data_IF_642420868558
#
_entry.id   IF_642420868558
#
_cell.length_a   1.000
_cell.length_b   1.000
_cell.length_c   1.000
_cell.angle_alpha   90.00
_cell.angle_beta   90.00
_cell.angle_gamma   90.00
#
_symmetry.space_group_name_H-M   'P 1'
#
loop_
_entity.id
_entity.type
_entity.pdbx_description
1 polymer ?
#
# COMPACT_ATOMS: atom_id res chain seq x y z
N UNK A 1 -51.68 -31.39 -2.40
CA UNK A 1 -50.54 -30.91 -3.15
C UNK A 1 -49.49 -29.52 -2.46
N UNK A 2 -47.98 -30.17 -2.16
CA UNK A 2 -47.56 -29.16 -1.37
C UNK A 2 -46.47 -28.76 -2.85
N UNK A 3 -46.41 -27.09 -2.47
CA UNK A 3 -45.38 -26.83 -3.73
C UNK A 3 -44.09 -26.07 -2.74
N UNK A 4 -43.10 -26.67 -3.09
CA UNK A 4 -41.55 -26.72 -2.76
C UNK A 4 -41.39 -25.22 -2.88
N UNK A 5 -41.12 -24.38 -2.26
CA UNK A 5 -40.32 -23.21 -2.21
C UNK A 5 -38.98 -23.70 -2.21
N UNK A 6 -38.14 -23.95 -3.42
CA UNK A 6 -36.70 -23.48 -3.89
C UNK A 6 -36.16 -22.76 -3.53
N UNK A 7 -35.45 -22.74 -2.45
CA UNK A 7 -34.66 -21.67 -1.70
C UNK A 7 -33.39 -21.94 -2.85
N UNK A 8 -33.49 -20.35 -3.06
CA UNK A 8 -32.33 -19.70 -3.68
C UNK A 8 -30.92 -19.79 -2.55
N UNK A 9 -30.41 -21.06 -2.99
CA UNK A 9 -28.81 -20.67 -2.42
C UNK A 9 -28.48 -19.68 -2.74
N UNK A 10 -27.88 -18.51 -2.44
CA UNK A 10 -26.83 -17.51 -2.90
C UNK A 10 -25.52 -18.44 -3.13
N UNK A 11 -25.00 -18.35 -4.44
CA UNK A 11 -23.64 -19.41 -4.39
C UNK A 11 -22.96 -18.01 -3.54
N UNK A 12 -21.72 -18.33 -3.04
CA UNK A 12 -20.86 -18.03 -1.56
C UNK A 12 -20.12 -18.10 -3.30
N UNK A 13 -19.76 -16.68 -3.65
CA UNK A 13 -18.61 -17.04 -4.59
C UNK A 13 -16.99 -17.19 -3.54
N UNK A 14 -16.02 -18.04 -4.13
CA UNK A 14 -14.78 -18.29 -3.27
C UNK A 14 -13.78 -17.61 -3.26
N UNK A 15 -13.10 -17.18 -2.65
CA UNK A 15 -12.18 -16.24 -2.21
C UNK A 15 -11.45 -16.07 -4.04
N UNK A 16 -10.77 -17.08 -4.03
CA UNK A 16 -10.57 -16.60 -5.84
C UNK A 16 -11.17 -16.47 -6.67
N UNK A 17 -12.85 -16.57 -6.76
CA UNK A 17 -13.31 -15.78 -7.72
C UNK A 17 -13.88 -14.28 -7.25
N UNK A 18 -14.05 -14.04 -5.90
CA UNK A 18 -13.77 -12.79 -5.53
C UNK A 18 -12.51 -11.61 -5.90
N UNK A 19 -11.69 -12.54 -5.94
CA UNK A 19 -10.63 -11.94 -6.92
C UNK A 19 -10.27 -12.08 -7.87
N UNK A 20 -10.93 -12.81 -8.62
CA UNK A 20 -10.70 -12.65 -10.10
C UNK A 20 -11.89 -12.01 -10.69
N UNK A 21 -12.74 -11.68 -10.20
CA UNK A 21 -13.59 -10.40 -10.13
C UNK A 21 -13.30 -8.86 -9.54
N UNK A 22 -12.15 -8.83 -9.21
CA UNK A 22 -11.66 -7.39 -8.78
C UNK A 22 -11.97 -6.75 -10.15
N UNK A 23 -12.37 -5.92 -9.76
CA UNK A 23 -12.25 -4.59 -10.99
C UNK A 23 -11.07 -3.92 -10.51
N UNK A 24 -10.39 -2.67 -11.50
CA UNK A 24 -9.71 -2.47 -11.27
C UNK A 24 -9.88 -0.62 -11.01
N UNK A 25 -10.97 -0.78 -9.59
CA UNK A 25 -11.80 0.88 -9.38
C UNK A 25 -11.89 0.48 -8.01
N UNK A 26 -11.21 1.91 -7.22
CA UNK A 26 -11.75 2.51 -6.21
C UNK A 26 -12.98 2.29 -5.61
N UNK A 27 -13.46 1.94 -4.55
CA UNK A 27 -14.13 1.30 -3.74
C UNK A 27 -14.90 2.14 -2.53
N UNK A 28 -15.23 3.59 -2.35
CA UNK A 28 -14.80 4.43 -1.28
C UNK A 28 -16.76 4.62 -0.45
N UNK A 29 -17.01 3.61 -1.05
CA UNK A 29 -18.48 3.27 -0.06
C UNK A 29 -18.06 2.69 0.63
N UNK A 30 -17.02 1.31 0.61
CA UNK A 30 -16.72 0.29 1.57
C UNK A 30 -15.58 0.58 2.43
N UNK A 31 -14.21 1.21 1.18
CA UNK A 31 -13.13 1.67 1.93
C UNK A 31 -12.76 2.89 1.53
N UNK A 32 -12.10 3.16 3.33
CA UNK A 32 -11.47 4.52 3.12
C UNK A 32 -10.31 4.55 2.52
N UNK A 33 -9.36 6.03 2.46
CA UNK A 33 -8.12 6.07 1.75
C UNK A 33 -7.19 5.22 1.56
N UNK A 34 -6.97 5.16 2.85
CA UNK A 34 -5.58 3.97 2.91
C UNK A 34 -5.53 2.38 3.07
N UNK A 35 -7.58 2.06 3.10
CA UNK A 35 -7.63 0.54 2.14
C UNK A 35 -7.81 1.03 0.66
N UNK A 36 -8.09 1.95 0.83
CA UNK A 36 -8.42 2.32 -1.19
C UNK A 36 -7.31 2.28 -1.76
N UNK A 37 -5.83 2.75 -1.21
CA UNK A 37 -4.78 2.98 -1.46
C UNK A 37 -4.28 1.15 -1.84
N UNK A 38 -4.28 0.53 -0.56
CA UNK A 38 -3.65 -0.83 -0.38
C UNK A 38 -4.23 -1.92 -1.26
N UNK A 39 -5.37 -1.46 -1.38
CA UNK A 39 -6.68 -2.68 -2.37
C UNK A 39 -6.20 -2.47 -3.63
N UNK A 40 -6.12 -1.50 -3.75
CA UNK A 40 -6.11 -1.02 -5.88
C UNK A 40 -5.42 -0.13 -6.42
N UNK A 41 -4.83 0.08 -5.53
CA UNK A 41 -3.56 1.37 -6.14
C UNK A 41 -1.85 0.75 -6.05
N UNK A 42 -2.05 -0.92 -5.66
CA UNK A 42 -1.16 -1.33 -5.79
C UNK A 42 -0.53 -1.88 -7.28
N UNK A 43 0.61 -1.96 -7.63
CA UNK A 43 1.32 -2.04 -8.49
C UNK A 43 2.55 -3.51 -8.64
N UNK A 44 1.58 -5.04 -9.06
CA UNK A 44 2.38 -6.00 -8.77
C UNK A 44 3.63 -5.90 -9.28
N UNK A 45 4.16 -5.43 -9.87
CA UNK A 45 5.93 -4.93 -10.32
C UNK A 45 6.04 -3.74 -10.33
N UNK A 46 7.29 -3.40 -9.78
CA UNK A 46 8.01 -2.15 -8.91
C UNK A 46 8.24 -1.86 -10.11
N UNK A 47 7.48 -1.57 -10.99
CA UNK A 47 8.03 -0.91 -12.18
C UNK A 47 6.50 -0.37 -12.63
N UNK A 48 7.43 1.05 -13.37
CA UNK A 48 5.89 1.34 -14.03
C UNK A 48 6.22 1.40 -15.81
N UNK A 49 4.85 1.16 -16.07
CA UNK A 49 5.22 1.48 -17.86
C UNK A 49 5.29 2.67 -18.37
N UNK A 50 5.72 3.03 -19.44
CA UNK A 50 6.27 4.01 -20.37
C UNK A 50 5.38 5.06 -20.54
N UNK A 51 5.37 6.03 -19.53
CA UNK A 51 4.26 7.27 -19.30
C UNK A 51 4.61 8.50 -19.95
N UNK A 52 4.71 9.24 -20.48
CA UNK A 52 5.02 10.42 -21.30
C UNK A 52 6.50 10.13 -21.76
N UNK A 53 7.08 9.05 -22.13
CA UNK A 53 7.94 8.74 -22.43
C UNK A 53 9.41 8.39 -21.27
N UNK A 54 9.02 7.92 -20.16
CA UNK A 54 9.73 7.96 -18.61
C UNK A 54 9.47 6.53 -18.33
N UNK A 55 10.77 5.84 -17.98
CA UNK A 55 10.18 4.62 -17.10
C UNK A 55 11.12 4.41 -15.75
N UNK A 56 10.31 4.08 -14.75
CA UNK A 56 11.66 3.67 -13.67
C UNK A 56 10.90 2.29 -13.00
N UNK A 57 11.87 1.83 -12.31
CA UNK A 57 12.08 0.72 -11.64
C UNK A 57 12.14 0.83 -10.08
N UNK A 58 11.99 -0.24 -9.38
CA UNK A 58 12.32 -0.15 -7.97
C UNK A 58 12.88 -1.79 -8.04
N UNK A 59 14.29 -1.60 -8.06
CA UNK A 59 14.97 -3.23 -7.81
C UNK A 59 15.82 -3.15 -6.82
N UNK A 60 15.17 -4.38 -5.98
CA UNK A 60 15.83 -4.61 -4.62
C UNK A 60 17.00 -5.18 -4.33
N UNK A 61 17.67 -5.01 -3.94
CA UNK A 61 18.86 -6.27 -3.57
C UNK A 61 18.68 -7.58 -3.19
N UNK A 62 19.48 -8.61 -4.19
CA UNK A 62 19.41 -9.80 -3.69
C UNK A 62 19.37 -10.22 -2.54
N UNK A 63 19.92 -9.49 -1.65
CA UNK A 63 19.49 -9.83 -0.14
C UNK A 63 19.17 -8.92 0.66
N UNK A 64 18.21 -8.25 0.06
CA UNK A 64 17.41 -7.44 0.74
C UNK A 64 16.03 -7.96 1.62
N UNK A 65 16.30 -7.45 2.91
CA UNK A 65 15.39 -8.34 4.06
C UNK A 65 14.22 -6.69 4.15
N UNK A 66 13.30 -6.31 2.70
CA UNK A 66 12.88 -5.59 3.30
C UNK A 66 11.36 -5.56 1.93
N UNK A 67 10.01 -5.39 2.81
CA UNK A 67 9.05 -4.85 1.90
C UNK A 67 9.02 -3.78 0.73
N UNK A 68 9.40 -3.88 -0.18
CA UNK A 68 9.13 -2.26 -1.19
C UNK A 68 7.61 -2.63 -2.00
N UNK A 69 6.70 -1.58 -1.82
CA UNK A 69 5.69 -1.23 -2.30
C UNK A 69 5.48 -0.69 -3.29
N UNK A 70 4.87 -0.34 -4.23
CA UNK A 70 4.58 0.45 -6.16
C UNK A 70 3.29 0.82 -5.64
N UNK A 71 2.79 2.08 -5.54
CA UNK A 71 1.44 2.44 -5.78
C UNK A 71 1.36 3.24 -6.49
N UNK A 72 0.25 3.50 -7.21
CA UNK A 72 -0.27 4.35 -8.32
C UNK A 72 -1.73 5.09 -7.69
N UNK A 73 -1.33 6.05 -8.11
CA UNK A 73 -1.66 7.37 -7.36
C UNK A 73 -2.74 8.04 -8.33
N UNK A 74 -1.94 8.55 -9.43
CA UNK A 74 -2.37 9.35 -10.44
C UNK A 74 -3.15 8.76 -11.46
N UNK A 75 -4.14 7.48 -10.89
CA UNK A 75 -4.79 6.83 -11.90
C UNK A 75 -5.84 7.22 -13.07
N UNK A 76 -5.56 7.12 -14.18
CA UNK A 76 -6.04 7.90 -15.58
C UNK A 76 -7.71 8.16 -15.28
N UNK A 77 -8.85 6.79 -14.99
CA UNK A 77 -9.67 6.68 -14.63
C UNK A 77 -10.36 7.01 -13.32
N UNK A 78 -9.74 7.05 -12.27
CA UNK A 78 -10.11 6.37 -10.98
C UNK A 78 -8.96 6.92 -10.20
N UNK A 79 -8.18 8.40 -10.00
CA UNK A 79 -7.26 8.59 -9.22
C UNK A 79 -8.03 8.39 -7.79
N UNK A 80 -6.69 8.04 -7.03
CA UNK A 80 -6.59 8.21 -5.20
C UNK A 80 -7.53 9.59 -5.10
N UNK A 81 -6.67 10.64 -5.58
CA UNK A 81 -7.20 11.71 -5.23
C UNK A 81 -8.62 12.20 -5.74
N UNK A 82 -9.54 12.20 -5.83
CA UNK A 82 -10.60 12.73 -6.68
C UNK A 82 -11.49 13.93 -6.45
N UNK A 83 -10.48 14.90 -5.43
CA UNK A 83 -10.97 16.11 -5.79
C UNK A 83 -10.13 17.24 -6.86
N UNK A 84 -10.94 17.42 -7.82
CA UNK A 84 -10.36 17.86 -9.23
C UNK A 84 -9.98 19.19 -9.16
N UNK A 85 -9.66 19.64 -7.89
CA UNK A 85 -8.49 21.03 -7.58
C UNK A 85 -7.41 20.53 -6.84
N UNK A 86 -7.38 19.38 -6.08
CA UNK A 86 -6.42 19.19 -5.96
C UNK A 86 -5.52 18.28 -6.57
N UNK A 87 -4.22 19.32 -6.48
CA UNK A 87 -2.94 18.27 -7.17
C UNK A 87 -2.65 17.18 -7.22
N UNK A 88 -2.32 15.86 -7.60
CA UNK A 88 -1.63 14.73 -6.78
C UNK A 88 -0.42 14.44 -8.04
N UNK A 89 0.37 13.41 -6.94
CA UNK A 89 1.42 12.67 -7.26
C UNK A 89 0.99 11.77 -8.21
N UNK A 90 2.20 11.02 -9.07
CA UNK A 90 2.19 10.44 -10.09
C UNK A 90 2.14 8.87 -9.37
N UNK A 91 2.82 8.25 -8.36
CA UNK A 91 3.29 7.45 -7.49
C UNK A 91 4.19 7.45 -5.96
N UNK A 92 3.43 6.55 -5.66
CA UNK A 92 4.21 6.57 -3.73
C UNK A 92 5.03 4.89 -3.43
N UNK A 93 6.55 4.71 -3.35
CA UNK A 93 6.68 3.99 -2.84
C UNK A 93 6.85 3.97 -0.85
N UNK A 94 6.06 2.31 -0.72
CA UNK A 94 6.44 1.79 0.91
C UNK A 94 7.82 1.45 1.03
N UNK A 95 8.51 1.76 1.34
CA UNK A 95 10.10 0.74 1.85
C UNK A 95 9.70 0.30 3.55
N UNK A 96 9.89 -0.71 3.93
CA UNK A 96 10.07 -1.67 5.20
C UNK A 96 10.78 -2.17 5.69
N UNK A 97 11.93 -1.99 6.42
CA UNK A 97 12.89 -2.92 6.75
C UNK A 97 13.05 -2.62 8.39
N UNK A 98 13.54 -3.67 8.92
CA UNK A 98 14.04 -3.93 10.33
C UNK A 98 14.57 -2.26 11.32
N UNK A 99 14.86 -1.21 10.59
CA UNK A 99 15.01 -0.36 11.31
C UNK A 99 13.90 0.80 10.70
N UNK A 100 13.33 1.06 9.52
CA UNK A 100 12.97 1.96 8.87
C UNK A 100 11.46 1.84 8.16
N UNK A 101 10.44 3.04 8.33
CA UNK A 101 9.99 3.04 7.61
C UNK A 101 9.59 4.10 6.49
N UNK A 102 9.36 3.74 5.07
CA UNK A 102 9.80 5.12 4.68
C UNK A 102 8.62 4.99 3.21
N UNK A 103 7.73 6.15 3.44
CA UNK A 103 7.05 6.65 2.04
C UNK A 103 7.91 7.58 1.66
N UNK A 104 8.02 7.25 -0.20
CA UNK A 104 8.47 7.59 -0.96
C UNK A 104 7.59 8.36 -2.03
N UNK A 105 7.12 9.58 -2.26
CA UNK A 105 6.15 10.11 -2.68
C UNK A 105 6.86 10.86 -4.31
N UNK A 106 6.48 10.03 -5.71
CA UNK A 106 7.07 10.06 -6.80
C UNK A 106 6.34 11.10 -7.52
N UNK A 107 6.70 12.33 -7.84
CA UNK A 107 6.41 12.62 -9.40
C UNK A 107 7.11 12.95 -10.43
N UNK A 108 6.05 12.87 -11.63
CA UNK A 108 7.08 12.33 -12.74
C UNK A 108 6.45 13.46 -13.66
N UNK A 109 7.49 14.32 -14.27
CA UNK A 109 7.58 14.87 -15.03
C UNK A 109 7.81 15.24 -16.33
N UNK A 110 6.93 15.37 -17.32
CA UNK A 110 7.42 15.61 -18.53
C UNK A 110 8.09 17.38 -18.88
N UNK A 111 8.35 17.34 -20.48
CA UNK A 111 9.83 18.12 -20.57
C UNK A 111 9.02 19.83 -20.08
N UNK A 112 7.85 20.19 -19.73
CA UNK A 112 7.56 21.93 -19.57
C UNK A 112 8.02 21.87 -18.24
N UNK A 113 8.80 23.17 -18.49
CA UNK A 113 9.09 23.58 -16.72
C UNK A 113 8.37 24.75 -16.10
N UNK A 114 6.90 25.16 -16.21
CA UNK A 114 6.11 25.18 -15.06
C UNK A 114 5.39 23.86 -14.84
N UNK A 115 5.79 22.94 -15.06
CA UNK A 115 5.64 21.36 -14.45
C UNK A 115 5.79 21.44 -13.12
N UNK A 116 7.12 21.43 -12.75
CA UNK A 116 8.19 21.29 -11.92
C UNK A 116 7.51 21.86 -10.39
N UNK A 117 7.68 22.89 -10.70
CA UNK A 117 7.08 23.58 -8.98
C UNK A 117 5.55 22.98 -9.00
N UNK A 118 4.74 23.06 -9.52
CA UNK A 118 3.63 21.99 -9.29
C UNK A 118 3.78 20.77 -8.73
N UNK A 119 4.44 19.69 -9.34
CA UNK A 119 5.20 18.94 -9.08
C UNK A 119 5.56 18.45 -7.44
N UNK A 120 6.09 19.91 -7.15
CA UNK A 120 6.45 20.03 -5.47
C UNK A 120 5.20 19.87 -4.56
N UNK A 121 4.07 20.89 -5.13
CA UNK A 121 2.69 20.82 -4.82
C UNK A 121 2.17 19.83 -4.58
N UNK A 122 2.14 18.62 -5.75
CA UNK A 122 1.36 16.81 -5.63
C UNK A 122 2.32 17.01 -4.54
N UNK A 123 3.87 16.35 -4.41
CA UNK A 123 4.55 15.50 -3.34
C UNK A 123 3.82 16.00 -1.76
N UNK A 124 3.79 17.29 -1.51
CA UNK A 124 3.79 17.97 -0.50
C UNK A 124 1.95 18.06 -0.14
N UNK A 125 0.98 18.27 -1.18
CA UNK A 125 -0.13 17.40 -0.70
C UNK A 125 -0.58 16.13 -0.25
N UNK A 126 0.28 15.03 -1.37
CA UNK A 126 0.24 13.66 -0.81
C UNK A 126 0.38 13.23 0.57
N UNK A 127 1.64 14.53 1.37
CA UNK A 127 2.35 14.36 2.40
C UNK A 127 1.55 14.63 3.50
N UNK A 128 0.31 15.72 3.25
CA UNK A 128 -0.61 16.29 4.63
C UNK A 128 -1.31 14.96 4.51
N UNK A 129 -1.74 14.55 3.20
CA UNK A 129 -3.00 13.74 3.48
C UNK A 129 -2.56 12.33 3.82
N UNK A 130 -1.69 11.64 3.66
CA UNK A 130 -1.18 10.62 4.38
C UNK A 130 -0.57 10.58 5.85
N UNK A 131 -0.29 11.65 6.26
CA UNK A 131 0.10 12.50 7.81
C UNK A 131 -1.61 12.20 8.49
N UNK A 132 -2.63 12.88 7.85
CA UNK A 132 -3.26 13.34 8.79
C UNK A 132 -4.28 11.07 8.71
N UNK A 133 -4.20 10.87 7.49
CA UNK A 133 -4.72 9.66 7.10
C UNK A 133 -4.32 8.70 8.17
N UNK A 134 -3.06 8.81 8.28
CA UNK A 134 -2.49 7.66 9.09
C UNK A 134 -2.17 7.98 10.57
N UNK A 135 -2.30 9.00 10.56
CA UNK A 135 -2.38 9.49 12.15
C UNK A 135 -4.08 9.41 12.84
N UNK A 136 -5.24 9.38 12.09
CA UNK A 136 -6.78 9.26 12.16
C UNK A 136 -6.77 7.60 12.25
N UNK A 137 -6.16 6.65 11.63
CA UNK A 137 -6.51 5.50 11.81
C UNK A 137 -5.32 4.51 12.19
N UNK A 138 -4.32 4.90 11.87
CA UNK A 138 -3.79 4.06 12.93
C UNK A 138 -2.55 3.82 14.02
N UNK A 139 -2.07 3.55 14.51
CA UNK A 139 -1.60 3.59 15.65
C UNK A 139 -0.69 4.27 15.37
N UNK A 140 -0.48 5.56 17.02
CA UNK A 140 0.74 6.51 16.81
C UNK A 140 2.53 5.92 17.10
N UNK A 141 2.42 4.34 17.09
CA UNK A 141 3.96 4.27 17.40
C UNK A 141 5.21 3.40 15.97
N UNK A 142 4.50 3.74 15.35
CA UNK A 142 4.89 3.52 13.37
C UNK A 142 5.53 4.50 13.29
N UNK A 143 7.05 5.01 13.25
CA UNK A 143 7.60 6.18 12.83
C UNK A 143 8.05 6.20 10.74
N UNK A 144 6.95 6.63 10.64
CA UNK A 144 7.14 6.58 9.47
C UNK A 144 7.88 7.93 8.72
N UNK A 145 8.76 8.21 7.94
CA UNK A 145 9.51 9.16 7.66
C UNK A 145 8.83 9.51 6.04
N UNK A 146 8.44 10.60 5.82
CA UNK A 146 7.96 10.86 4.52
C UNK A 146 9.49 11.76 3.34
N UNK A 147 9.38 11.34 2.51
CA UNK A 147 10.22 12.32 1.24
C UNK A 147 9.58 12.47 0.18
N UNK A 148 10.12 12.79 -0.84
CA UNK A 148 9.77 13.15 -2.14
C UNK A 148 10.84 13.17 -3.44
N UNK A 149 10.36 12.73 -4.62
CA UNK A 149 11.29 12.48 -5.37
C UNK A 149 10.24 13.66 -6.77
N UNK A 150 10.83 14.19 -7.36
CA UNK A 150 10.70 14.81 -8.41
C UNK A 150 11.76 14.33 -9.63
N UNK A 151 11.49 13.62 -10.35
CA UNK A 151 11.21 12.80 -11.60
C UNK A 151 11.73 14.05 -12.34
N UNK A 152 12.52 13.94 -13.13
CA UNK A 152 12.59 15.16 -14.11
C UNK A 152 13.55 15.19 -15.16
N UNK A 153 13.21 15.48 -16.47
CA UNK A 153 14.02 14.98 -17.88
C UNK A 153 15.76 16.17 -17.20
N UNK A 154 16.33 15.52 -17.63
CA UNK A 154 17.90 16.01 -17.63
C UNK A 154 18.04 17.35 -17.64
N UNK A 155 17.57 18.19 -18.90
CA UNK A 155 17.70 19.46 -19.66
C UNK A 155 16.19 20.29 -18.98
N UNK A 156 15.61 19.65 -17.74
CA UNK A 156 14.67 20.75 -17.04
C UNK A 156 15.85 21.65 -15.91
N UNK A 157 15.51 22.91 -16.32
CA UNK A 157 15.45 23.48 -14.35
C UNK A 157 14.48 23.64 -13.32
N UNK A 158 15.32 22.77 -12.70
CA UNK A 158 15.04 22.58 -11.17
C UNK A 158 14.75 23.87 -10.19
N UNK A 159 13.29 23.68 -9.94
CA UNK A 159 13.10 24.65 -8.91
C UNK A 159 14.30 24.52 -7.87
N UNK A 160 15.39 24.48 -7.26
CA UNK A 160 15.86 24.32 -5.86
C UNK A 160 15.75 25.42 -5.32
N UNK A 161 15.54 26.47 -5.41
CA UNK A 161 15.43 27.73 -4.30
C UNK A 161 13.98 26.81 -3.31
N UNK A 162 12.94 26.31 -4.16
CA UNK A 162 11.63 25.65 -3.43
C UNK A 162 11.98 24.63 -3.16
N UNK A 163 12.73 23.75 -3.40
CA UNK A 163 13.46 22.69 -2.51
C UNK A 163 14.55 22.67 -1.33
N UNK A 164 15.17 23.53 -1.68
CA UNK A 164 15.96 23.76 -0.33
C UNK A 164 14.90 24.59 0.75
N UNK A 165 14.22 25.21 0.46
CA UNK A 165 12.91 25.68 1.49
C UNK A 165 12.31 24.63 2.39
N UNK A 166 11.46 23.61 1.50
CA UNK A 166 10.90 22.21 2.09
C UNK A 166 12.21 21.56 2.72
N UNK A 167 13.64 21.37 2.38
CA UNK A 167 14.38 20.62 2.85
C UNK A 167 14.81 21.40 3.95
N UNK A 168 14.66 22.88 4.78
CA UNK A 168 15.28 23.64 5.84
C UNK A 168 13.72 22.86 6.50
N UNK A 169 12.04 22.27 6.34
CA UNK A 169 10.97 21.90 6.69
C UNK A 169 11.31 20.85 7.49
N UNK A 170 12.36 20.47 6.88
CA UNK A 170 13.19 18.72 7.25
C UNK A 170 11.98 17.82 6.01
N UNK A 171 11.64 18.49 4.91
CA UNK A 171 11.22 17.17 4.20
C UNK A 171 12.03 17.88 3.20
N UNK A 172 12.73 16.71 2.69
CA UNK A 172 13.69 16.38 1.74
C UNK A 172 13.11 15.87 0.22
N UNK A 173 12.53 16.74 -0.80
CA UNK A 173 12.49 16.30 -2.23
C UNK A 173 13.79 16.16 -3.26
N UNK A 174 14.13 15.32 -3.56
CA UNK A 174 15.15 14.82 -4.05
C UNK A 174 14.77 15.22 -5.76
N UNK A 175 15.46 15.80 -6.74
CA UNK A 175 15.53 15.83 -8.16
C UNK A 175 16.24 14.83 -8.52
N UNK A 176 15.49 14.29 -9.32
CA UNK A 176 16.51 12.97 -9.94
C UNK A 176 15.83 13.44 -11.69
N UNK A 177 17.55 14.05 -11.88
CA UNK A 177 17.55 14.08 -13.44
C UNK A 177 17.64 12.86 -13.95
N UNK A 178 16.68 12.25 -15.47
CA UNK A 178 17.05 10.88 -15.69
C UNK A 178 16.68 11.26 -17.43
N UNK A 179 17.42 10.19 -18.80
CA UNK A 179 17.73 10.54 -19.45
C UNK A 179 15.99 9.64 -19.89
N UNK A 180 16.16 8.71 -20.44
CA UNK A 180 14.75 7.75 -20.79
C UNK A 180 14.47 5.98 -19.37
N UNK A 181 15.18 6.09 -18.76
CA UNK A 181 14.96 5.34 -17.40
C UNK A 181 15.59 5.61 -16.21
N UNK A 182 14.57 5.53 -15.01
CA UNK A 182 15.55 5.63 -13.28
C UNK A 182 15.21 4.15 -13.06
N UNK A 183 16.41 4.15 -12.14
CA UNK A 183 16.62 2.90 -11.15
C UNK A 183 16.28 3.68 -9.54
N UNK A 184 15.47 3.58 -9.00
CA UNK A 184 14.95 4.42 -8.06
C UNK A 184 15.20 3.66 -6.43
N UNK A 185 15.29 2.36 -6.64
CA UNK A 185 15.80 1.71 -5.41
C UNK A 185 16.46 2.35 -3.98
N UNK A 186 18.03 2.91 -4.61
CA UNK A 186 18.56 3.81 -3.64
C UNK A 186 18.02 5.07 -2.71
N UNK A 187 16.99 5.52 -3.51
CA UNK A 187 16.96 6.73 -2.92
C UNK A 187 15.06 6.81 -2.31
N UNK A 188 14.82 5.14 -2.59
CA UNK A 188 13.48 4.93 -1.77
C UNK A 188 13.74 3.66 -0.24
N UNK A 189 14.98 3.54 -0.67
CA UNK A 189 15.14 2.26 0.48
C UNK A 189 16.02 2.99 1.73
N UNK A 190 16.13 4.64 1.83
CA UNK A 190 16.66 5.09 2.66
C UNK A 190 16.29 6.38 2.56
N UNK A 191 16.72 7.25 4.32
CA UNK A 191 16.38 8.70 4.56
C UNK A 191 17.35 9.33 3.01
N UNK A 192 16.75 10.20 1.77
CA UNK A 192 17.09 10.81 1.41
C UNK A 192 18.16 12.04 1.51
N UNK A 193 19.10 12.87 1.07
CA UNK A 193 19.81 13.94 1.64
C UNK A 193 19.84 14.93 0.35
N UNK A 194 19.34 16.47 0.04
CA UNK A 194 19.89 17.42 -0.62
C UNK A 194 20.90 17.04 -1.29
N UNK A 195 21.75 16.61 -0.96
CA UNK A 195 22.82 16.55 -1.86
C UNK A 195 22.96 15.22 -2.84
N UNK A 196 22.24 14.38 -2.18
CA UNK A 196 22.43 12.94 -3.04
C UNK A 196 22.04 13.19 -4.71
N UNK A 197 22.67 12.73 -4.95
CA UNK A 197 22.46 12.72 -6.83
C UNK A 197 22.56 10.96 -7.62
N UNK A 198 21.81 11.27 -8.73
CA UNK A 198 21.64 9.98 -9.49
C UNK A 198 22.82 9.43 -9.71
N UNK A 199 23.00 8.48 -9.28
CA UNK A 199 23.41 7.42 -9.95
C UNK A 199 23.08 5.84 -10.65
N UNK A 200 23.32 5.18 -11.60
CA UNK A 200 22.77 4.98 -12.26
C UNK A 200 23.35 3.49 -11.29
N UNK A 201 22.50 1.97 -11.10
CA UNK A 201 23.32 0.73 -10.38
C UNK A 201 22.61 -0.05 -10.84
N UNK A 202 23.83 -1.00 -11.20
CA UNK A 202 22.98 -2.35 -12.26
C UNK A 202 22.71 -3.01 -11.35
N UNK A 203 21.77 -3.87 -11.53
CA UNK A 203 20.85 -4.96 -11.07
C UNK A 203 21.12 -6.38 -10.67
N UNK A 204 21.32 -6.83 -9.36
CA UNK A 204 20.56 -8.02 -9.14
C UNK A 204 19.44 -8.51 -8.91
N UNK A 205 18.67 -9.80 -9.74
CA UNK A 205 17.18 -10.10 -9.44
C UNK A 205 17.40 -9.90 -8.17
N UNK A 206 16.09 -9.63 -7.16
CA UNK A 206 15.59 -10.12 -6.20
C UNK A 206 13.81 -10.69 -5.78
N UNK A 207 14.44 -11.51 -4.94
CA UNK A 207 12.76 -12.08 -4.72
C UNK A 207 11.84 -11.24 -4.20
N UNK A 208 10.65 -10.73 -4.00
CA UNK A 208 9.50 -10.15 -2.74
C UNK A 208 9.24 -11.10 -2.04
N UNK A 209 9.69 -10.69 -0.66
CA UNK A 209 9.21 -11.15 1.00
C UNK A 209 7.43 -11.59 0.15
N UNK A 210 7.20 -12.74 1.43
CA UNK A 210 6.02 -13.62 0.72
C UNK A 210 4.93 -12.47 1.46
N UNK A 211 5.18 -11.75 2.82
CA UNK A 211 4.34 -10.19 2.92
C UNK A 211 4.24 -9.42 2.08
N UNK A 212 4.91 -9.21 1.30
CA UNK A 212 4.64 -8.49 0.09
C UNK A 212 4.28 -8.54 -1.12
N UNK A 213 4.30 -9.83 -1.56
CA UNK A 213 3.50 -10.75 -2.15
C UNK A 213 2.16 -10.94 -1.91
N UNK A 214 1.86 -10.58 -0.95
CA UNK A 214 -0.08 -11.29 -0.43
C UNK A 214 -0.75 -9.65 -0.26
N UNK A 215 0.22 -8.33 -0.05
CA UNK A 215 -0.27 -7.17 -0.04
C UNK A 215 -0.16 -6.59 -1.18
N UNK A 216 0.26 -6.95 -2.72
CA UNK A 216 0.89 -6.42 -3.90
C UNK A 216 -0.15 -7.42 -4.82
N UNK A 217 -0.87 -8.48 -4.82
CA UNK A 217 -1.19 -9.35 -5.86
C UNK A 217 -2.57 -9.74 -4.74
N UNK A 218 -3.17 -10.18 -3.67
CA UNK A 218 -3.97 -10.72 -3.20
C UNK A 218 -5.13 -10.43 -2.27
N UNK A 219 -5.17 -8.91 -2.59
CA UNK A 219 -5.97 -8.18 -1.97
C UNK A 219 -7.30 -8.02 -2.02
N UNK A 220 -8.44 -8.65 -1.21
CA UNK A 220 -9.65 -8.98 -1.74
C UNK A 220 -10.54 -7.92 -1.77
N UNK A 221 -11.44 -7.44 -2.89
CA UNK A 221 -12.00 -5.71 -2.97
C UNK A 221 -13.19 -6.16 -2.21
N UNK A 222 -13.43 -6.82 -1.34
CA UNK A 222 -14.82 -6.82 -0.96
C UNK A 222 -14.64 -7.59 0.86
N UNK A 223 -14.69 -7.07 1.68
CA UNK A 223 -14.87 -7.73 3.14
C UNK A 223 -15.61 -8.95 3.33
N UNK A 224 -15.19 -9.72 4.16
CA UNK A 224 -15.77 -11.22 4.29
C UNK A 224 -16.17 -10.61 5.62
N UNK A 225 -18.00 -10.83 6.17
CA UNK A 225 -18.76 -10.51 6.97
C UNK A 225 -19.09 -11.77 7.42
N UNK A 226 -17.87 -12.28 8.27
CA UNK A 226 -17.82 -12.98 9.57
C UNK A 226 -17.66 -12.26 10.92
N UNK A 227 -18.02 -13.59 11.65
CA UNK A 227 -18.07 -12.62 13.09
C UNK A 227 -16.81 -12.43 13.68
N UNK A 228 -15.86 -12.28 12.92
CA UNK A 228 -14.86 -11.69 13.22
C UNK A 228 -14.85 -9.92 13.12
N UNK A 229 -14.91 -10.19 11.98
CA UNK A 229 -15.86 -8.12 10.99
C UNK A 229 -16.61 -7.52 11.82
N UNK A 230 -17.61 -8.24 12.24
CA UNK A 230 -18.78 -7.90 12.87
C UNK A 230 -18.57 -7.93 14.69
N UNK A 231 -17.75 -8.38 14.96
CA UNK A 231 -17.49 -8.45 16.40
C UNK A 231 -16.24 -7.33 16.83
N UNK A 232 -15.67 -6.98 15.64
CA UNK A 232 -14.00 -6.10 15.71
C UNK A 232 -14.33 -4.51 15.29
N UNK A 233 -14.85 -4.52 13.55
CA UNK A 233 -14.91 -3.86 12.76
C UNK A 233 -16.20 -3.04 12.89
N UNK A 234 -17.37 -3.59 13.20
CA UNK A 234 -18.70 -3.29 12.71
C UNK A 234 -19.11 -2.21 13.75
N UNK A 235 -18.51 -2.51 15.41
CA UNK A 235 -18.71 -2.74 16.41
C UNK A 235 -19.38 -0.85 16.82
N UNK A 236 -20.60 -0.13 17.01
CA UNK A 236 -20.68 0.94 17.10
C UNK A 236 -21.13 1.63 15.79
N UNK A 237 -21.05 1.13 14.76
CA UNK A 237 -20.94 1.50 13.55
C UNK A 237 -19.73 2.73 12.89
N UNK A 238 -19.09 2.78 13.63
CA UNK A 238 -17.64 3.50 13.33
C UNK A 238 -16.69 2.92 12.53
N UNK A 239 -16.16 2.92 11.41
CA UNK A 239 -15.68 2.78 10.60
C UNK A 239 -14.01 3.04 11.23
N UNK A 240 -13.75 2.91 12.29
CA UNK A 240 -12.37 3.73 12.49
C UNK A 240 -11.34 2.27 12.59
N UNK A 241 -10.18 3.07 11.44
CA UNK A 241 -9.21 2.26 11.13
C UNK A 241 -8.99 1.60 9.86
N UNK A 242 -8.47 0.53 9.76
CA UNK A 242 -7.98 -0.43 8.42
C UNK A 242 -8.92 -1.82 8.99
N UNK A 243 -9.71 -2.14 7.84
CA UNK A 243 -9.87 -3.89 7.83
C UNK A 243 -9.80 -3.98 6.00
N UNK A 244 -8.95 -5.22 6.33
CA UNK A 244 -8.13 -5.78 4.92
C UNK A 244 -8.44 -7.28 5.05
N UNK A 245 -8.99 -8.19 4.41
CA UNK A 245 -8.72 -9.61 3.88
C UNK A 245 -7.98 -9.59 2.85
N UNK A 246 -7.23 -10.19 2.98
CA UNK A 246 -6.16 -10.95 1.49
C UNK A 246 -6.02 -12.11 1.61
N UNK A 247 -6.62 -13.02 0.13
CA UNK A 247 -6.33 -14.59 0.12
C UNK A 247 -5.36 -15.03 0.38
N UNK A 248 -4.87 -15.63 0.47
CA UNK A 248 -3.54 -17.35 0.57
C UNK A 248 -3.53 -17.51 -0.32
N UNK A 249 -2.45 -17.83 -0.70
CA UNK A 249 -1.75 -18.69 -2.09
C UNK A 249 -2.61 -20.08 -2.65
N UNK A 250 -3.43 -20.54 -1.12
CA UNK A 250 -4.05 -21.77 -1.46
C UNK A 250 -5.11 -21.42 -1.99
N UNK A 251 -5.50 -20.23 -2.58
CA UNK A 251 -6.78 -19.89 -3.23
C UNK A 251 -8.45 -20.14 -2.09
N UNK A 252 -8.32 -20.90 -0.87
CA UNK A 252 -9.07 -21.30 -0.20
C UNK A 252 -9.05 -20.43 0.85
N UNK A 253 -8.07 -19.94 1.37
CA UNK A 253 -8.18 -19.64 3.09
C UNK A 253 -7.33 -17.88 2.63
N UNK A 254 -7.84 -17.06 3.81
CA UNK A 254 -7.52 -15.76 3.91
C UNK A 254 -7.03 -15.26 5.37
N UNK A 255 -6.40 -13.97 4.86
CA UNK A 255 -6.14 -13.52 6.45
C UNK A 255 -6.70 -11.78 6.45
N UNK A 256 -6.52 -11.52 7.51
CA UNK A 256 -7.50 -10.31 7.97
C UNK A 256 -6.30 -9.28 8.88
N UNK A 257 -6.06 -8.02 7.86
CA UNK A 257 -5.22 -6.98 8.90
C UNK A 257 -6.50 -6.17 9.21
N UNK A 258 -7.04 -5.75 10.40
CA UNK A 258 -7.36 -4.92 11.03
C UNK A 258 -5.88 -4.34 12.10
N UNK A 259 -6.57 -2.86 11.89
CA UNK A 259 -6.15 -2.13 12.56
C UNK A 259 -6.62 -0.31 13.06
N UNK A 260 -6.39 0.28 14.38
CA UNK A 260 -6.92 1.31 14.71
C UNK A 260 -5.66 2.01 15.44
N UNK A 261 -6.48 2.92 15.70
CA UNK A 261 -5.66 3.96 16.81
C UNK A 261 -5.31 3.31 18.17
N UNK A 262 -5.43 2.28 18.41
CA UNK A 262 -5.31 1.29 19.98
C UNK A 262 -4.14 0.26 19.55
N UNK A 263 -4.12 -0.91 18.45
CA UNK A 263 -3.94 -1.66 18.12
C UNK A 263 -3.82 -2.10 16.75
N UNK A 264 -3.04 -3.12 16.63
CA UNK A 264 -2.52 -3.64 14.77
C UNK A 264 -2.92 -5.29 15.21
N UNK A 265 -3.65 -6.45 14.51
CA UNK A 265 -4.29 -7.43 14.69
C UNK A 265 -3.97 -8.43 13.06
N UNK A 266 -3.46 -9.37 13.40
CA UNK A 266 -3.47 -10.14 12.08
C UNK A 266 -4.22 -11.26 12.54
N UNK A 267 -5.46 -11.79 12.03
CA UNK A 267 -6.54 -12.61 12.45
C UNK A 267 -6.22 -14.00 10.95
N UNK A 268 -5.62 -15.20 11.20
CA UNK A 268 -5.03 -16.36 10.22
C UNK A 268 -5.71 -17.54 10.98
N UNK A 269 -5.52 -18.24 10.52
CA UNK A 269 -5.51 -19.92 10.97
C UNK A 269 -4.38 -20.54 11.14
N UNK A 270 -3.85 -21.12 11.76
CA UNK A 270 -2.65 -22.12 12.30
C UNK A 270 -2.50 -23.02 11.14
N UNK A 271 -1.50 -22.47 10.30
CA UNK A 271 -1.09 -22.84 9.16
C UNK A 271 0.49 -22.60 8.81
N UNK A 272 1.33 -23.34 7.60
CA UNK A 272 2.82 -23.36 7.19
C UNK A 272 2.70 -21.37 6.94
N UNK A 273 1.59 -20.64 6.36
CA UNK A 273 1.22 -19.13 5.65
C UNK A 273 1.93 -18.42 7.22
N UNK A 274 1.42 -18.48 8.09
CA UNK A 274 1.08 -17.89 9.37
C UNK A 274 2.64 -18.17 10.02
N UNK A 275 3.28 -18.99 10.50
CA UNK A 275 4.52 -19.00 10.43
C UNK A 275 5.51 -18.44 9.77
N UNK A 276 5.55 -18.24 8.86
CA UNK A 276 6.30 -17.45 7.53
C UNK A 276 6.22 -16.05 7.89
N UNK A 277 4.95 -15.65 7.76
CA UNK A 277 4.38 -14.35 8.12
C UNK A 277 5.09 -13.34 9.18
N UNK A 278 4.85 -14.53 10.17
CA UNK A 278 5.33 -14.50 11.60
C UNK A 278 6.84 -14.05 11.40
N UNK A 279 7.95 -14.91 10.88
CA UNK A 279 8.97 -15.52 10.96
C UNK A 279 9.82 -13.60 9.75
N UNK A 280 8.53 -13.92 8.55
CA UNK A 280 9.44 -12.05 8.15
C UNK A 280 8.82 -11.14 8.75
N UNK A 281 7.74 -10.64 9.76
CA UNK A 281 7.69 -10.06 10.57
C UNK A 281 8.48 -9.84 11.43
N UNK A 282 9.17 -10.59 12.28
CA UNK A 282 10.21 -10.74 12.88
C UNK A 282 11.47 -10.43 11.87
N UNK A 283 11.96 -10.29 11.23
CA UNK A 283 13.24 -10.06 10.52
C UNK A 283 12.86 -8.69 10.26
N UNK A 284 11.68 -8.03 9.36
CA UNK A 284 11.50 -6.79 9.49
C UNK A 284 11.20 -5.95 10.93
N UNK A 285 11.41 -6.47 12.13
CA UNK A 285 11.46 -6.29 13.58
C UNK A 285 10.05 -5.33 13.77
N UNK A 286 8.80 -5.91 13.38
CA UNK A 286 7.60 -5.54 13.15
C UNK A 286 6.69 -5.97 14.44
N UNK A 287 6.99 -6.99 14.76
CA UNK A 287 6.48 -7.65 15.56
C UNK A 287 6.85 -6.70 17.44
N UNK A 288 8.10 -6.33 17.33
CA UNK A 288 8.55 -5.58 18.64
C UNK A 288 7.93 -4.05 17.91
N UNK A 289 7.93 -3.40 16.87
CA UNK A 289 7.48 -1.90 16.87
C UNK A 289 6.44 -1.57 16.75
N UNK A 290 5.25 -2.68 16.41
CA UNK A 290 3.91 -2.47 16.36
C UNK A 290 3.15 -3.23 17.46
N UNK A 291 2.38 -2.61 17.66
CA UNK A 291 1.30 -3.74 18.66
C UNK A 291 0.54 -4.61 18.11
N UNK A 292 1.14 -5.84 17.27
CA UNK A 292 0.78 -6.91 16.38
C UNK A 292 0.08 -8.02 17.38
N UNK A 293 -1.23 -8.44 17.22
CA UNK A 293 -1.23 -9.71 17.82
C UNK A 293 -1.80 -10.46 16.57
N UNK A 294 -1.67 -11.73 16.65
CA UNK A 294 -2.06 -13.43 15.88
C UNK A 294 -3.30 -13.57 17.02
N UNK A 295 -4.45 -13.60 16.31
CA UNK A 295 -5.48 -14.19 16.86
C UNK A 295 -6.07 -15.78 16.23
N UNK A 296 -5.58 -16.79 16.61
CA UNK A 296 -6.27 -18.10 16.43
C UNK A 296 -7.71 -18.61 16.27
N UNK A 297 -8.71 -17.88 15.89
CA UNK A 297 -10.05 -18.07 15.60
C UNK A 297 -10.36 -18.94 15.08
N UNK A 298 -9.95 -20.53 14.65
CA UNK A 298 -10.70 -21.42 13.72
C UNK A 298 -11.74 -20.77 13.02
N UNK A 299 -12.18 -20.85 12.19
CA UNK A 299 -13.45 -20.69 11.61
C UNK A 299 -14.22 -21.96 12.18
N UNK A 300 -14.43 -22.16 13.08
CA UNK A 300 -15.35 -23.19 14.07
C UNK A 300 -16.55 -22.97 13.51
N UNK A 301 -17.43 -23.92 12.77
CA UNK A 301 -18.09 -24.09 12.86
C UNK A 301 -19.11 -23.21 12.16
N UNK A 302 -19.17 -23.17 10.68
CA UNK A 302 -19.72 -22.67 9.51
C UNK A 302 -21.37 -23.55 9.63
N UNK A 303 -21.30 -25.15 10.04
CA UNK A 303 -22.30 -25.85 10.30
C UNK A 303 -23.06 -26.34 11.52
N UNK A 304 -23.17 -25.34 12.36
CA UNK A 304 -23.54 -25.48 13.93
C UNK A 304 -25.03 -24.82 14.12
N UNK A 305 -24.85 -23.42 13.14
CA UNK A 305 -25.73 -22.04 13.38
C UNK A 305 -27.29 -22.53 12.47
N UNK A 306 -27.86 -23.79 12.24
CA UNK A 306 -29.10 -23.73 11.22
C UNK A 306 -29.95 -24.80 12.36
N UNK A 307 -29.61 -25.10 13.76
CA UNK A 307 -30.61 -25.88 14.63
C UNK A 307 -30.86 -25.01 15.57
N UNK A 308 -30.57 -23.48 15.46
CA UNK A 308 -31.60 -22.72 16.68
C UNK A 308 -31.92 -21.32 15.75
N UNK A 309 -33.36 -21.51 14.67
CA UNK A 309 -34.40 -20.64 14.54
C UNK A 309 -34.95 -21.54 13.91
#
# INVERSE_FOLDING_TARGET
>A
MKQDKKKHMKQKNSLAQLLKDKKDKLDWQNFNFLENLLVFCTVPGRTVPKESGVHFRITLDSQNQAICILLEIDRRNDPLIRNQALKRPDYMSLYIDSKSCICTIIEMKGKNHNSLENGIEQILKLKEILQTEISTHLPSKLKVKYQGILLTPYNSQVPDKKIAEEALKGFVILPIKYDHKAELYPYVSKPNKITDRYNHQEITKSNALFIEQILTTIALPKRIPDDYYSSNFLVGNDREGIYINYLLPNDSDYITLLANTKYTEINIEDNEEQEKIKNELDLLNLINRLAIKFSNNQISNYENYQKKI
#
